data_IF_408697250675
#
_entry.id   IF_408697250675
#
_cell.length_a   1.000
_cell.length_b   1.000
_cell.length_c   1.000
_cell.angle_alpha   90.00
_cell.angle_beta   90.00
_cell.angle_gamma   90.00
#
_symmetry.space_group_name_H-M   'P 1'
#
loop_
_entity.id
_entity.type
_entity.pdbx_description
1 polymer ?
#
# COMPACT_ATOMS: atom_id res chain seq x y z
N UNK A 1 5.29 9.59 -13.42
CA UNK A 1 3.90 8.59 -13.33
C UNK A 1 3.51 7.06 -12.99
N UNK A 2 2.73 6.39 -12.13
CA UNK A 2 2.88 5.28 -11.97
C UNK A 2 1.33 4.81 -11.65
N UNK A 3 1.20 3.68 -12.74
CA UNK A 3 -0.10 2.77 -12.75
C UNK A 3 0.11 2.19 -11.35
N UNK A 4 -1.46 1.36 -11.05
CA UNK A 4 -1.73 0.27 -10.16
C UNK A 4 -0.54 -0.88 -10.04
N UNK A 5 -0.80 -1.26 -10.96
CA UNK A 5 0.74 -2.06 -11.73
C UNK A 5 1.92 -1.69 -11.37
N UNK A 6 2.41 -0.84 -12.04
CA UNK A 6 3.84 -0.42 -11.88
C UNK A 6 3.96 -0.04 -9.95
N UNK A 7 3.46 0.39 -9.38
CA UNK A 7 3.50 0.75 -7.91
C UNK A 7 3.50 -0.61 -7.59
N UNK A 8 2.81 -1.30 -7.40
CA UNK A 8 2.67 -2.94 -6.94
C UNK A 8 3.82 -3.08 -6.97
N UNK A 9 4.57 -3.46 -7.88
CA UNK A 9 5.63 -3.89 -7.99
C UNK A 9 6.93 -3.25 -7.17
N UNK A 10 6.91 -2.39 -7.30
CA UNK A 10 7.83 -1.32 -7.21
C UNK A 10 7.58 -1.60 -5.35
N UNK A 11 6.84 -2.13 -4.68
CA UNK A 11 6.95 -2.09 -3.48
C UNK A 11 6.82 -3.32 -2.76
N UNK A 12 6.26 -4.49 -3.96
CA UNK A 12 6.77 -5.76 -3.90
C UNK A 12 8.47 -5.61 -3.77
N UNK A 13 9.13 -5.45 -5.00
CA UNK A 13 10.36 -5.22 -5.03
C UNK A 13 11.16 -4.71 -3.90
N UNK A 14 10.11 -3.22 -2.99
CA UNK A 14 11.10 -3.31 -2.12
C UNK A 14 10.83 -3.64 -0.59
N UNK A 15 9.90 -4.51 -0.89
CA UNK A 15 9.46 -5.61 0.73
C UNK A 15 10.27 -6.56 0.65
N UNK A 16 10.72 -7.14 -0.48
CA UNK A 16 11.13 -8.53 -0.82
C UNK A 16 12.45 -8.34 -0.21
N UNK A 17 13.12 -7.24 -0.36
CA UNK A 17 14.48 -7.25 0.01
C UNK A 17 15.05 -7.31 2.00
N UNK A 18 13.86 -7.07 2.00
CA UNK A 18 13.82 -7.41 3.69
C UNK A 18 13.59 -8.83 4.36
N UNK A 19 13.16 -9.73 2.97
CA UNK A 19 12.82 -11.13 3.45
C UNK A 19 11.17 -11.38 4.16
N UNK A 20 10.57 -10.30 3.58
CA UNK A 20 8.83 -10.43 4.02
C UNK A 20 8.22 -11.03 2.84
N UNK A 21 7.55 -12.17 3.70
CA UNK A 21 7.13 -13.70 3.11
C UNK A 21 5.96 -13.43 1.87
N UNK A 22 5.47 -12.29 2.23
CA UNK A 22 4.14 -11.89 1.89
C UNK A 22 3.91 -10.76 1.38
N UNK A 23 5.33 -9.74 0.90
CA UNK A 23 5.77 -8.59 0.28
C UNK A 23 4.65 -8.52 -0.84
N UNK A 24 4.01 -9.37 -1.93
CA UNK A 24 2.97 -9.38 -2.44
C UNK A 24 1.79 -8.71 -2.28
N UNK A 25 1.18 -9.81 -1.68
CA UNK A 25 -0.17 -9.74 -1.06
C UNK A 25 -0.09 -8.25 0.25
N UNK A 26 1.12 -8.14 1.00
CA UNK A 26 1.03 -7.20 1.86
C UNK A 26 0.94 -5.54 0.93
N UNK A 27 1.70 -5.68 0.00
CA UNK A 27 1.69 -4.09 -1.26
C UNK A 27 0.45 -4.52 -1.68
N UNK A 28 -0.03 -5.03 -1.68
CA UNK A 28 -1.84 -5.17 -2.34
C UNK A 28 -2.57 -4.62 -1.62
N UNK A 29 -2.40 -4.98 0.12
CA UNK A 29 -3.36 -4.33 0.57
C UNK A 29 -3.24 -3.35 0.81
N UNK A 30 -2.21 -2.93 1.34
CA UNK A 30 -1.42 -1.26 1.67
C UNK A 30 -2.39 -0.64 0.20
N UNK A 31 -1.90 -0.60 -0.71
CA UNK A 31 -2.15 0.23 -1.97
C UNK A 31 -4.00 -0.28 -2.04
N UNK A 32 -4.85 -1.38 -2.06
CA UNK A 32 -6.17 -1.12 -1.92
C UNK A 32 -6.58 -0.07 -0.38
N UNK A 33 -6.33 -0.02 0.45
CA UNK A 33 -6.43 0.03 1.40
C UNK A 33 -6.85 1.74 1.24
N UNK A 34 -5.01 2.58 0.58
CA UNK A 34 -5.17 3.74 0.02
C UNK A 34 -6.49 4.03 -0.75
N UNK A 35 -6.37 3.06 -1.86
CA UNK A 35 -7.85 3.19 -2.62
C UNK A 35 -9.30 3.25 -2.10
N UNK A 36 -9.13 2.62 -1.21
CA UNK A 36 -10.57 2.10 -0.29
C UNK A 36 -11.18 1.51 -1.19
N UNK A 37 -10.66 0.49 -1.79
CA UNK A 37 -10.88 -0.16 -2.40
C UNK A 37 -10.49 -1.78 -2.58
N UNK A 38 -11.65 -3.13 -2.99
CA UNK A 38 -11.22 -4.09 -2.98
C UNK A 38 -10.01 -5.02 -2.95
N UNK A 39 -9.04 -5.36 -3.24
CA UNK A 39 -7.69 -6.00 -3.63
C UNK A 39 -8.21 -6.28 -5.12
N UNK A 40 -9.55 -6.86 -5.62
CA UNK A 40 -9.67 -7.24 -6.64
C UNK A 40 -9.89 -6.07 -7.63
N UNK A 41 -10.04 -4.97 -7.05
CA UNK A 41 -9.90 -3.65 -7.57
C UNK A 41 -8.62 -3.51 -8.68
N UNK A 42 -7.55 -3.96 -7.78
CA UNK A 42 -6.34 -3.95 -8.35
C UNK A 42 -5.91 -4.26 -10.06
N UNK A 43 -6.38 -5.76 -9.83
CA UNK A 43 -6.31 -6.66 -10.52
C UNK A 43 -6.96 -5.93 -11.95
N UNK A 44 -8.16 -5.96 -11.66
CA UNK A 44 -9.20 -5.57 -12.77
C UNK A 44 -8.93 -3.78 -13.07
N UNK A 45 -8.09 -3.37 -12.58
CA UNK A 45 -8.01 -1.91 -12.90
C UNK A 45 -6.31 -1.60 -13.37
N UNK A 46 -5.37 -2.47 -13.16
CA UNK A 46 -3.83 -2.36 -13.28
C UNK A 46 -3.22 -1.33 -13.85
N UNK A 47 -3.93 -1.07 -14.81
CA UNK A 47 -3.55 0.10 -16.05
C UNK A 47 -3.93 1.19 -15.58
N UNK A 48 -4.48 1.54 -14.69
CA UNK A 48 -5.35 3.00 -14.01
C UNK A 48 -4.48 4.13 -13.75
N UNK A 49 -3.73 5.25 -13.86
CA UNK A 49 -2.73 5.52 -13.14
C UNK A 49 -3.39 6.68 -12.14
N UNK A 50 -2.07 6.45 -11.30
CA UNK A 50 -2.64 6.95 -9.36
C UNK A 50 -2.29 8.08 -9.70
N UNK A 51 -2.98 9.40 -9.05
CA UNK A 51 -2.62 10.25 -7.97
C UNK A 51 -1.24 10.38 -7.19
N UNK A 52 -0.24 11.84 -7.29
CA UNK A 52 0.14 11.53 -6.75
C UNK A 52 0.42 11.71 -5.36
N UNK A 53 -0.93 12.18 -4.64
CA UNK A 53 -0.81 11.58 -3.15
C UNK A 53 -1.20 10.60 -3.08
N UNK A 54 -1.60 9.61 -4.00
CA UNK A 54 -1.82 8.03 -3.26
C UNK A 54 -0.27 7.49 -3.58
N UNK A 55 0.21 8.04 -4.48
CA UNK A 55 1.61 6.91 -4.76
C UNK A 55 2.41 7.38 -3.31
N UNK A 56 2.48 8.63 -3.24
CA UNK A 56 3.31 9.50 -1.88
C UNK A 56 2.73 8.60 -0.22
N UNK A 57 1.02 8.09 -0.48
CA UNK A 57 0.04 7.67 0.94
C UNK A 57 1.14 6.19 0.74
N UNK A 58 1.02 5.51 -0.57
CA UNK A 58 1.80 4.27 -0.68
C UNK A 58 3.30 4.16 -0.01
N UNK A 59 3.70 4.68 -0.71
CA UNK A 59 5.56 4.67 -0.48
C UNK A 59 5.86 4.94 1.25
N UNK A 60 4.74 6.11 1.79
CA UNK A 60 5.31 6.00 3.06
C UNK A 60 4.81 4.57 3.89
N UNK A 61 3.77 3.98 3.55
CA UNK A 61 3.24 2.64 4.31
C UNK A 61 4.25 1.87 3.95
N UNK A 62 4.38 1.58 3.10
CA UNK A 62 5.54 0.66 2.57
C UNK A 62 6.47 0.66 3.18
N UNK A 63 7.26 1.93 3.56
CA UNK A 63 8.52 2.37 4.36
C UNK A 63 8.45 2.12 5.78
N UNK A 64 7.20 2.11 6.48
CA UNK A 64 6.43 1.58 7.74
C UNK A 64 6.48 0.33 7.72
N UNK A 65 5.94 -0.55 6.62
CA UNK A 65 6.00 -1.84 6.67
C UNK A 65 7.62 -2.19 6.52
N UNK A 66 8.30 -1.63 6.27
CA UNK A 66 10.12 -2.46 5.99
C UNK A 66 11.13 -2.22 7.31
N UNK A 67 10.22 -0.96 8.15
CA UNK A 67 10.42 -0.76 9.47
C UNK A 67 10.16 -1.92 10.09
N UNK A 68 9.52 -2.61 9.65
CA UNK A 68 8.58 -3.89 10.93
C UNK A 68 7.58 -3.25 11.47
N UNK A 69 6.94 -2.36 11.41
CA UNK A 69 5.35 -2.16 11.82
C UNK A 69 4.43 -2.98 11.06
N UNK A 70 3.70 -3.86 11.55
CA UNK A 70 2.74 -4.47 11.42
C UNK A 70 1.83 -4.16 10.73
N UNK A 71 0.92 -4.69 9.71
CA UNK A 71 0.29 -4.60 8.68
C UNK A 71 -1.01 -4.09 9.43
N UNK A 72 -1.56 -5.24 10.28
CA UNK A 72 -2.72 -4.45 10.89
C UNK A 72 -2.67 -3.03 11.77
N UNK A 73 -1.22 -2.86 12.47
CA UNK A 73 -1.12 -1.75 12.94
C UNK A 73 -1.40 -0.77 12.00
N UNK A 74 -0.85 -0.51 10.80
CA UNK A 74 -0.41 0.19 9.89
C UNK A 74 -1.91 0.54 9.22
N UNK A 75 -2.48 -0.39 8.84
CA UNK A 75 -3.92 -0.52 8.49
C UNK A 75 -5.23 0.79 9.86
N UNK A 76 -4.62 0.26 11.06
CA UNK A 76 -5.47 1.03 12.24
C UNK A 76 -5.00 2.52 12.27
N UNK A 77 -3.65 2.83 12.09
CA UNK A 77 -3.39 4.01 12.27
C UNK A 77 -3.54 4.82 10.81
N UNK A 78 -3.90 4.37 9.82
CA UNK A 78 -4.44 5.00 8.92
C UNK A 78 -5.70 5.38 9.05
N UNK A 79 -6.92 4.64 9.52
CA UNK A 79 -7.98 4.87 9.51
C UNK A 79 -8.42 5.94 10.87
N UNK A 80 -7.41 5.64 11.76
CA UNK A 80 -7.61 6.62 12.77
C UNK A 80 -7.13 7.99 12.65
N UNK A 81 -6.10 7.91 11.94
CA UNK A 81 -5.78 9.42 11.75
C UNK A 81 -6.74 10.05 11.07
N UNK A 82 -8.02 9.47 11.00
CA UNK A 82 -8.76 10.60 10.49
C UNK A 82 -9.59 10.82 11.46
N UNK A 83 -9.55 10.51 12.29
CA UNK A 83 -10.70 10.67 12.98
C UNK A 83 -10.85 11.00 14.26
N UNK A 84 -10.18 11.07 14.54
CA UNK A 84 -10.02 11.12 15.49
C UNK A 84 -10.05 12.42 16.54
N UNK A 85 -10.70 11.78 16.10
CA UNK A 85 -10.89 12.14 16.31
C UNK A 85 -11.71 11.98 16.78
N UNK A 86 -11.45 11.80 16.66
CA UNK A 86 -12.11 12.15 17.34
C UNK A 86 -12.51 12.16 17.57
#
# INVERSE_FOLDING_TARGET
MYTINSLLNQGFKYLSRNSTKFSRLESEILLSHILNKDPKYLILNHSNILQNHQVNSFVELIQRRKLGEPIAYILKKKNFGNMIFM
#
